data_IF_786265195605
#
_entry.id   IF_786265195605
#
_cell.length_a   1.000
_cell.length_b   1.000
_cell.length_c   1.000
_cell.angle_alpha   90.00
_cell.angle_beta   90.00
_cell.angle_gamma   90.00
#
_symmetry.space_group_name_H-M   'P 1'
#
loop_
_entity.id
_entity.type
_entity.pdbx_description
1 polymer ?
#
# COMPACT_ATOMS: atom_id res chain seq x y z
N UNK A 1 6.03 -26.26 9.34
CA UNK A 1 4.50 -25.79 8.92
C UNK A 1 4.73 -24.51 9.49
N UNK A 2 3.86 -23.41 8.22
CA UNK A 2 3.75 -21.78 8.14
C UNK A 2 2.49 -21.43 9.16
N UNK A 3 2.27 -21.34 10.17
CA UNK A 3 1.56 -21.31 11.10
C UNK A 3 0.68 -19.44 10.91
N UNK A 4 -0.53 -19.45 10.22
CA UNK A 4 -1.30 -18.24 9.74
C UNK A 4 -2.10 -17.60 11.26
N UNK A 5 -1.89 -16.84 11.76
CA UNK A 5 -2.34 -16.36 12.79
C UNK A 5 -4.25 -16.18 12.47
N UNK A 6 -4.22 -14.92 11.12
CA UNK A 6 -5.21 -14.57 10.68
C UNK A 6 -5.34 -14.51 9.07
N UNK A 7 -6.35 -14.97 8.53
CA UNK A 7 -6.28 -15.51 6.98
C UNK A 7 -7.40 -15.05 6.18
N UNK A 8 -7.39 -14.32 5.16
CA UNK A 8 -8.81 -13.78 4.51
C UNK A 8 -8.19 -13.75 3.10
N UNK A 9 -9.05 -14.13 1.94
CA UNK A 9 -9.07 -13.99 0.64
C UNK A 9 -10.02 -12.88 0.26
N UNK A 10 -9.45 -12.06 -0.40
CA UNK A 10 -10.64 -10.84 -0.60
C UNK A 10 -11.16 -10.96 -1.73
N UNK A 11 -12.73 -10.74 -2.20
CA UNK A 11 -12.98 -10.71 -3.60
C UNK A 11 -13.67 -9.78 -3.89
N UNK A 12 -14.28 -9.12 -4.79
CA UNK A 12 -15.30 -8.11 -5.07
C UNK A 12 -15.34 -7.22 -6.34
N UNK A 13 -15.77 -5.86 -5.92
CA UNK A 13 -15.55 -4.41 -6.87
C UNK A 13 -14.17 -4.23 -6.32
N UNK A 14 -13.67 -3.42 -7.40
CA UNK A 14 -12.33 -2.41 -6.58
C UNK A 14 -12.43 -1.56 -5.56
N UNK A 15 -13.71 -1.14 -5.19
CA UNK A 15 -13.75 -0.25 -4.23
C UNK A 15 -14.26 -1.74 -2.62
N UNK A 16 -14.76 -2.42 -2.94
CA UNK A 16 -14.92 -3.32 -1.91
C UNK A 16 -13.96 -4.40 -1.33
N UNK A 17 -12.64 -4.32 -2.45
CA UNK A 17 -11.39 -4.71 -2.13
C UNK A 17 -10.83 -4.00 -1.30
N UNK A 18 -10.46 -2.30 -1.75
CA UNK A 18 -9.92 -1.74 -1.11
C UNK A 18 -10.66 -1.50 0.31
N UNK A 19 -11.89 -0.94 0.83
CA UNK A 19 -12.22 -1.08 1.83
C UNK A 19 -12.10 -2.54 2.59
N UNK A 20 -12.37 -3.82 2.06
CA UNK A 20 -12.30 -4.67 2.97
C UNK A 20 -10.28 -4.68 3.47
N UNK A 21 -9.68 -4.78 2.60
CA UNK A 21 -8.30 -4.68 3.11
C UNK A 21 -8.28 -3.77 3.76
N UNK A 22 -8.27 -2.38 3.84
CA UNK A 22 -8.46 -1.60 5.10
C UNK A 22 -8.77 -2.14 6.50
N UNK A 23 -10.34 -2.66 6.32
CA UNK A 23 -10.67 -3.13 7.63
C UNK A 23 -9.70 -4.29 7.92
N UNK A 24 -9.42 -5.15 7.50
CA UNK A 24 -8.59 -6.52 7.75
C UNK A 24 -6.99 -6.29 8.31
N UNK A 25 -6.66 -4.86 7.53
CA UNK A 25 -5.35 -4.75 8.17
C UNK A 25 -5.53 -3.64 9.81
N UNK A 26 -6.54 -2.98 9.68
CA UNK A 26 -6.87 -2.21 11.11
C UNK A 26 -7.45 -2.77 12.03
N UNK A 27 -8.07 -4.25 11.93
CA UNK A 27 -8.16 -5.39 12.46
C UNK A 27 -6.50 -6.14 13.34
N UNK A 28 -5.87 -6.34 12.18
CA UNK A 28 -4.43 -7.37 12.82
C UNK A 28 -3.16 -5.92 13.27
N UNK A 29 -3.51 -5.11 13.13
CA UNK A 29 -2.23 -3.67 13.54
C UNK A 29 -2.70 -3.78 15.25
N UNK A 30 -1.48 -3.88 15.54
CA UNK A 30 -1.31 -2.85 17.41
C UNK A 30 -1.55 -1.91 16.87
N UNK A 31 -2.69 -1.76 18.27
CA UNK A 31 -2.87 0.14 18.36
C UNK A 31 -2.47 0.02 19.78
N UNK A 32 -0.98 0.72 19.71
CA UNK A 32 -0.39 0.72 21.36
C UNK A 32 -1.75 2.31 21.64
N UNK A 33 -1.98 1.90 23.07
CA UNK A 33 -2.46 3.15 23.82
C UNK A 33 -0.99 3.89 24.09
N UNK A 34 -1.07 5.16 23.93
CA UNK A 34 -0.43 6.43 24.47
C UNK A 34 -0.44 7.21 25.30
N UNK A 35 -0.25 7.45 26.68
CA UNK A 35 -0.80 8.42 27.66
C UNK A 35 0.04 9.92 27.36
N UNK A 36 -0.65 10.64 27.18
CA UNK A 36 0.04 12.26 27.40
C UNK A 36 -0.76 13.04 27.58
N UNK A 37 0.17 13.11 28.97
CA UNK A 37 -0.59 14.37 29.96
C UNK A 37 -2.34 13.73 30.49
N UNK A 38 -3.05 14.24 30.60
CA UNK A 38 -5.00 13.46 31.11
C UNK A 38 -5.41 12.92 30.01
N UNK A 39 -4.87 12.36 28.56
CA UNK A 39 -5.56 12.22 27.78
C UNK A 39 -4.66 10.63 27.37
N UNK A 40 -5.42 9.93 26.61
CA UNK A 40 -5.17 8.60 26.28
C UNK A 40 -5.59 8.74 24.72
N UNK A 41 -4.45 8.77 24.10
CA UNK A 41 -4.11 8.47 22.37
C UNK A 41 -3.96 7.03 21.94
N UNK A 42 -4.90 6.65 21.01
CA UNK A 42 -4.69 5.37 20.54
C UNK A 42 -3.75 5.47 18.91
N UNK A 43 -3.26 5.06 18.43
CA UNK A 43 -2.24 4.98 17.34
C UNK A 43 -2.04 3.69 16.95
N UNK A 44 -2.62 3.45 15.44
CA UNK A 44 -2.06 2.58 15.19
C UNK A 44 -0.43 1.95 14.62
N UNK A 45 -0.22 0.80 14.46
CA UNK A 45 1.25 0.34 14.16
C UNK A 45 2.05 1.16 12.81
N UNK A 46 1.12 1.19 12.38
CA UNK A 46 1.60 1.71 10.69
C UNK A 46 0.31 2.77 9.98
N UNK A 47 1.11 4.28 9.57
CA UNK A 47 0.07 5.37 9.01
C UNK A 47 -0.87 4.44 7.83
N UNK A 48 -2.17 4.72 8.26
CA UNK A 48 -3.34 4.52 7.47
C UNK A 48 -3.09 4.84 6.02
N UNK A 49 -2.62 6.53 6.31
CA UNK A 49 -2.47 6.82 4.58
C UNK A 49 -1.47 6.41 3.96
N UNK A 50 -0.28 5.55 4.27
CA UNK A 50 0.87 5.03 3.70
C UNK A 50 0.29 3.87 3.37
N UNK A 51 -0.79 2.85 4.04
CA UNK A 51 -0.58 1.56 3.67
C UNK A 51 -1.99 1.25 2.47
N UNK A 52 -2.86 2.30 2.58
CA UNK A 52 -4.65 2.91 1.60
C UNK A 52 -3.06 3.53 0.11
N UNK A 53 -2.55 4.28 0.30
CA UNK A 53 -2.02 4.43 -0.92
C UNK A 53 -0.93 3.15 -1.52
N UNK A 54 -0.34 2.94 -0.90
CA UNK A 54 0.10 1.56 -0.92
C UNK A 54 -0.94 0.42 -1.75
N UNK A 55 -1.41 -0.03 -1.03
CA UNK A 55 -2.83 -0.73 -1.73
C UNK A 55 -3.71 -0.54 -3.68
N UNK A 56 -3.69 0.87 -3.12
CA UNK A 56 -4.04 1.42 -4.38
C UNK A 56 -2.66 1.53 -5.41
N UNK A 57 -1.91 1.59 -5.31
CA UNK A 57 -0.68 1.71 -6.18
C UNK A 57 -0.18 -0.23 -6.59
N UNK A 58 -0.66 -0.74 -5.59
CA UNK A 58 -0.36 -2.51 -5.76
C UNK A 58 -1.50 -2.42 -7.00
N UNK A 59 -3.06 -2.45 -6.64
CA UNK A 59 -4.22 -2.94 -7.42
C UNK A 59 -4.11 -1.64 -8.71
N UNK A 60 -3.85 -0.42 -9.06
CA UNK A 60 -3.70 0.39 -10.11
C UNK A 60 -2.32 -0.34 -10.99
N UNK A 61 -1.61 -0.64 -10.43
CA UNK A 61 -0.21 -0.85 -11.14
C UNK A 61 0.38 -2.38 -11.50
N UNK A 62 -0.43 -3.41 -11.19
CA UNK A 62 -0.54 -5.05 -11.59
C UNK A 62 -0.64 -4.96 -12.92
N UNK A 63 -0.11 -6.28 -13.01
CA UNK A 63 -0.35 -6.86 -14.04
C UNK A 63 -1.47 -7.24 -14.17
N UNK A 64 -3.24 -6.96 -14.88
CA UNK A 64 -4.05 -7.41 -15.05
C UNK A 64 -3.91 -8.61 -16.14
N UNK A 65 -3.10 -9.11 -16.33
CA UNK A 65 -2.80 -10.50 -17.32
C UNK A 65 -2.68 -11.75 -16.56
N UNK A 66 -1.82 -11.54 -15.36
CA UNK A 66 -1.07 -12.60 -14.18
C UNK A 66 -2.80 -12.78 -13.87
N UNK A 67 -2.59 -14.39 -13.36
CA UNK A 67 -3.48 -14.98 -12.63
C UNK A 67 -3.45 -14.90 -10.87
N UNK A 68 -1.83 -14.53 -10.64
CA UNK A 68 -1.59 -14.21 -9.53
C UNK A 68 -2.13 -12.82 -9.28
N UNK A 69 -2.87 -13.55 -7.60
CA UNK A 69 -3.21 -12.21 -6.34
C UNK A 69 -1.98 -10.94 -6.33
N UNK A 70 -2.60 -10.39 -5.69
CA UNK A 70 -1.67 -9.39 -4.78
C UNK A 70 -1.66 -9.97 -3.16
N UNK A 71 -0.84 -9.92 -2.70
CA UNK A 71 -0.38 -11.04 -1.69
C UNK A 71 -0.10 -9.91 -0.65
N UNK A 72 -0.87 -9.70 0.63
CA UNK A 72 -0.62 -8.70 1.84
C UNK A 72 -0.36 -9.61 2.84
N UNK A 73 1.44 -9.59 3.52
CA UNK A 73 1.55 -10.39 4.53
C UNK A 73 1.52 -9.45 5.82
N UNK A 74 1.28 -9.49 6.65
CA UNK A 74 1.40 -8.51 7.98
C UNK A 74 2.55 -9.26 8.95
N UNK A 75 3.59 -8.97 9.51
CA UNK A 75 4.60 -9.63 10.43
C UNK A 75 4.62 -8.45 11.56
N UNK A 76 5.48 -9.31 12.45
CA UNK A 76 5.77 -8.46 13.71
C UNK A 76 6.42 -7.19 13.88
N UNK A 77 7.28 -6.90 12.41
CA UNK A 77 8.27 -5.52 12.15
C UNK A 77 7.86 -5.13 10.55
N UNK A 78 6.78 -5.82 10.08
CA UNK A 78 6.80 -4.95 8.49
C UNK A 78 5.98 -5.93 8.35
N UNK A 79 5.09 -5.09 6.90
CA UNK A 79 4.23 -5.22 5.86
C UNK A 79 4.50 -5.49 4.86
N UNK A 80 4.32 -6.61 3.92
CA UNK A 80 4.75 -7.00 2.45
C UNK A 80 3.27 -6.72 1.86
N UNK A 81 3.33 -5.83 0.46
CA UNK A 81 2.74 -5.72 -0.29
C UNK A 81 3.26 -6.22 -1.48
N UNK A 82 2.76 -6.98 -1.82
CA UNK A 82 3.33 -7.97 -3.23
C UNK A 82 2.47 -7.95 -4.31
N UNK A 83 2.75 -7.00 -5.02
CA UNK A 83 1.85 -7.40 -6.44
C UNK A 83 2.35 -7.83 -7.86
N UNK A 84 1.58 -8.78 -8.79
CA UNK A 84 2.17 -9.17 -10.17
C UNK A 84 2.88 -8.01 -10.98
N UNK A 85 3.29 -8.52 -12.23
CA UNK A 85 4.46 -7.57 -12.69
C UNK A 85 5.95 -6.68 -12.21
N UNK A 86 6.24 -6.22 -13.39
CA UNK A 86 7.29 -5.22 -13.02
C UNK A 86 7.28 -4.15 -13.34
N UNK A 87 7.94 -3.33 -12.90
CA UNK A 87 7.80 -1.75 -13.13
C UNK A 87 7.76 -1.43 -14.93
N UNK A 88 7.01 -0.13 -15.17
CA UNK A 88 6.79 -0.08 -16.65
C UNK A 88 7.89 0.63 -17.14
N UNK A 89 8.98 -0.02 -17.79
CA UNK A 89 10.71 0.67 -18.45
C UNK A 89 9.94 1.86 -18.79
N UNK A 90 11.29 2.64 -19.01
CA UNK A 90 12.66 2.70 -18.80
C UNK A 90 12.36 2.87 -16.68
N UNK A 91 11.36 2.88 -16.26
CA UNK A 91 11.21 3.10 -14.73
C UNK A 91 12.46 2.36 -13.97
N UNK A 92 13.09 2.75 -12.90
CA UNK A 92 13.99 1.75 -12.26
C UNK A 92 13.39 2.25 -10.24
N UNK A 93 13.73 1.52 -9.56
CA UNK A 93 13.47 1.97 -8.16
C UNK A 93 14.41 2.76 -7.74
N UNK A 94 15.33 3.18 -8.17
CA UNK A 94 16.56 4.08 -8.02
C UNK A 94 15.60 5.32 -8.43
N UNK A 95 14.70 5.71 -9.44
CA UNK A 95 13.69 6.66 -9.55
C UNK A 95 12.98 7.09 -8.84
N UNK A 96 12.16 6.56 -8.57
CA UNK A 96 11.20 5.96 -7.38
C UNK A 96 11.58 6.88 -6.00
N UNK A 97 13.02 5.89 -5.60
CA UNK A 97 13.28 6.66 -4.54
C UNK A 97 13.93 8.19 -4.73
N UNK A 98 14.37 8.47 -5.70
CA UNK A 98 14.85 10.34 -5.59
C UNK A 98 13.92 11.01 -6.20
N UNK A 99 12.33 10.82 -6.13
CA UNK A 99 11.29 10.99 -6.83
C UNK A 99 11.50 11.70 -8.24
N UNK A 100 12.27 11.24 -8.71
CA UNK A 100 12.82 11.69 -10.20
C UNK A 100 12.10 10.76 -11.18
N UNK A 101 11.06 10.47 -11.71
CA UNK A 101 10.09 10.08 -12.35
C UNK A 101 9.05 10.43 -13.30
N UNK A 102 8.52 9.80 -14.13
CA UNK A 102 7.31 10.43 -14.86
C UNK A 102 6.52 9.21 -14.02
N UNK A 103 5.11 9.74 -13.48
CA UNK A 103 4.17 8.88 -13.06
C UNK A 103 3.78 8.04 -14.69
N UNK A 104 3.59 6.72 -14.69
CA UNK A 104 3.33 5.65 -15.57
C UNK A 104 2.28 4.49 -15.01
N UNK A 105 0.83 4.64 -15.61
CA UNK A 105 0.47 3.75 -15.02
C UNK A 105 -0.26 2.47 -16.54
N UNK A 106 -0.24 1.30 -16.06
CA UNK A 106 -0.67 0.30 -16.88
C UNK A 106 -2.31 0.20 -17.00
N UNK A 107 -2.93 0.63 -16.69
CA UNK A 107 -4.38 0.63 -16.75
C UNK A 107 -5.04 1.87 -16.29
N UNK A 108 -5.29 3.19 -17.72
CA UNK A 108 -5.59 4.33 -17.32
C UNK A 108 -6.98 4.61 -16.87
N UNK A 109 -7.68 3.32 -16.95
CA UNK A 109 -9.17 3.47 -17.04
C UNK A 109 -9.17 3.38 -15.46
N UNK A 110 -8.60 2.22 -14.74
CA UNK A 110 -8.58 2.77 -13.45
C UNK A 110 -8.48 4.03 -12.84
N UNK A 111 -7.72 4.07 -12.83
CA UNK A 111 -6.45 5.22 -12.82
C UNK A 111 -7.62 6.19 -12.48
N UNK A 112 -8.04 6.30 -14.03
CA UNK A 112 -9.51 7.73 -14.36
C UNK A 112 -10.68 7.39 -12.94
N UNK A 113 -10.82 5.84 -12.78
CA UNK A 113 -12.51 5.92 -12.27
C UNK A 113 -11.96 6.23 -10.81
N UNK A 114 -10.95 5.28 -10.22
CA UNK A 114 -10.13 5.76 -8.99
C UNK A 114 -10.31 7.14 -8.70
N UNK A 115 -9.22 7.91 -9.42
CA UNK A 115 -9.50 9.33 -9.37
C UNK A 115 -10.50 10.34 -9.29
N UNK A 116 -11.46 9.88 -10.01
CA UNK A 116 -12.95 10.56 -10.25
C UNK A 116 -13.53 10.18 -9.32
N UNK A 117 -13.49 9.37 -8.41
CA UNK A 117 -14.13 8.69 -6.91
C UNK A 117 -13.49 9.41 -5.79
N UNK A 118 -12.55 10.06 -6.13
CA UNK A 118 -12.00 10.87 -4.86
C UNK A 118 -10.80 9.60 -3.96
N UNK A 119 -10.68 8.30 -4.61
CA UNK A 119 -10.18 7.57 -4.24
C UNK A 119 -8.58 7.65 -4.40
N UNK A 120 -7.96 7.95 -5.32
CA UNK A 120 -6.91 8.13 -5.53
C UNK A 120 -6.00 10.07 -6.49
N UNK A 121 -5.45 10.32 -6.45
CA UNK A 121 -4.94 11.68 -7.00
C UNK A 121 -3.52 11.23 -8.50
N UNK A 122 -4.24 11.73 -9.39
CA UNK A 122 -3.59 11.85 -10.45
C UNK A 122 -1.99 11.97 -10.80
N UNK A 123 -1.76 13.10 -9.34
CA UNK A 123 -0.46 13.56 -9.57
C UNK A 123 0.72 12.71 -9.40
N UNK A 124 0.61 11.58 -9.37
CA UNK A 124 1.90 10.96 -9.15
C UNK A 124 2.92 10.65 -8.13
N UNK A 125 2.06 11.51 -6.89
CA UNK A 125 3.13 11.61 -5.85
C UNK A 125 2.73 10.41 -5.03
N UNK A 126 2.36 9.69 -5.35
CA UNK A 126 1.80 8.34 -4.18
C UNK A 126 3.35 8.17 -3.51
N UNK A 127 4.52 7.67 -4.22
CA UNK A 127 5.08 7.08 -3.10
C UNK A 127 6.23 8.27 -2.32
N UNK A 128 6.03 8.93 -2.49
CA UNK A 128 6.50 10.37 -1.87
C UNK A 128 5.84 10.14 -0.66
N UNK A 129 3.80 10.45 -1.12
CA UNK A 129 3.30 10.23 0.64
C UNK A 129 3.02 9.47 1.01
N UNK A 130 3.62 8.53 1.00
CA UNK A 130 4.00 7.26 1.57
C UNK A 130 5.01 7.39 2.44
N UNK A 131 6.48 7.86 2.06
CA UNK A 131 7.75 7.91 2.86
C UNK A 131 7.58 8.98 3.59
N UNK A 132 6.94 10.35 3.35
CA UNK A 132 6.62 11.40 4.00
C UNK A 132 5.41 10.96 5.35
N UNK A 133 5.11 10.42 5.16
CA UNK A 133 3.88 9.71 5.59
C UNK A 133 4.49 8.90 6.98
N UNK A 134 5.32 7.79 6.68
CA UNK A 134 5.98 7.27 7.25
C UNK A 134 7.38 7.60 8.42
N UNK A 135 7.61 8.74 7.44
CA UNK A 135 8.64 9.85 8.34
C UNK A 135 8.16 10.92 9.19
N UNK A 136 7.15 11.24 8.92
CA UNK A 136 5.84 12.18 10.16
C UNK A 136 5.67 10.91 11.85
N UNK A 137 5.60 9.56 11.16
CA UNK A 137 5.63 8.90 12.01
C UNK A 137 6.66 8.55 12.83
N UNK A 138 7.84 8.64 12.30
CA UNK A 138 9.42 8.25 12.87
C UNK A 138 9.49 6.83 12.69
N UNK A 139 8.83 6.20 11.49
CA UNK A 139 9.05 4.93 11.20
C UNK A 139 10.01 4.53 10.13
N UNK A 140 10.76 3.89 9.63
CA UNK A 140 11.89 3.96 8.64
C UNK A 140 10.95 4.13 7.20
N UNK A 141 11.89 3.93 6.31
CA UNK A 141 11.15 4.42 4.89
C UNK A 141 10.96 3.06 4.36
N UNK A 142 9.80 3.25 3.23
CA UNK A 142 9.49 1.95 2.95
C UNK A 142 10.55 1.23 2.16
N UNK A 143 10.56 0.39 2.03
CA UNK A 143 11.78 -0.60 0.41
C UNK A 143 10.96 -1.18 -0.62
N UNK A 144 11.27 -0.50 -1.63
CA UNK A 144 11.00 -1.02 -3.14
C UNK A 144 11.58 -1.57 -3.44
N UNK A 145 10.99 -3.11 -3.88
CA UNK A 145 11.57 -4.07 -4.30
C UNK A 145 11.38 -4.84 -5.67
N UNK A 146 11.71 -4.96 -7.09
CA UNK A 146 11.43 -5.42 -8.31
C UNK A 146 12.19 -6.82 -7.72
N UNK A 147 11.45 -7.87 -7.58
CA UNK A 147 11.77 -9.42 -7.84
C UNK A 147 11.63 -9.70 -9.67
N UNK A 148 12.73 -9.86 -10.03
CA UNK A 148 12.44 -10.47 -11.47
C UNK A 148 11.11 -11.82 -11.01
N UNK A 149 10.33 -11.65 -11.86
CA UNK A 149 9.54 -13.27 -12.39
C UNK A 149 9.38 -13.64 -13.24
#
# INVERSE_FOLDING_TARGET
MVEWLDRKDIHGTLFEIIKLTEEFMLKNMRTPAKVIGFKTEFRTEYPVEALREAIINALVHRDWHSSNAILLRMFNSHIDIISPGELLRPLKISDIMKDDYIPKSRNKVLVEVLSKSGVMDKRGTGFLRIRESMRKWNLPNPEFIEKQG
#
